data_IF_382320716975
#
_entry.id   IF_382320716975
#
_cell.length_a   1.000
_cell.length_b   1.000
_cell.length_c   1.000
_cell.angle_alpha   90.00
_cell.angle_beta   90.00
_cell.angle_gamma   90.00
#
_symmetry.space_group_name_H-M   'P 1'
#
loop_
_entity.id
_entity.type
_entity.pdbx_description
1 polymer ?
#
# COMPACT_ATOMS: atom_id res chain seq x y z
N UNK A 1 -24.52 6.48 50.72
CA UNK A 1 -25.01 6.62 49.00
C UNK A 1 -23.58 5.33 48.17
N UNK A 2 -23.99 4.23 47.41
CA UNK A 2 -23.24 3.59 47.02
C UNK A 2 -22.05 3.72 45.86
N UNK A 3 -21.18 4.33 45.98
CA UNK A 3 -20.62 4.36 44.50
C UNK A 3 -20.30 3.39 43.66
N UNK A 4 -20.99 3.70 42.31
CA UNK A 4 -21.09 2.97 41.23
C UNK A 4 -19.49 2.77 40.31
N UNK A 5 -19.15 1.35 40.66
CA UNK A 5 -17.75 1.54 40.54
C UNK A 5 -18.48 1.51 38.81
N UNK A 6 -17.98 2.62 37.91
CA UNK A 6 -17.77 2.25 36.53
C UNK A 6 -16.98 1.40 36.11
N UNK A 7 -17.35 0.28 35.60
CA UNK A 7 -16.61 -1.04 34.87
C UNK A 7 -16.04 -0.30 33.50
N UNK A 8 -14.65 0.15 33.81
CA UNK A 8 -13.83 0.22 32.70
C UNK A 8 -13.84 -1.03 31.44
N UNK A 9 -14.75 -1.13 30.63
CA UNK A 9 -14.57 -1.99 29.60
C UNK A 9 -13.55 -1.11 28.62
N UNK A 10 -12.60 -1.34 28.98
CA UNK A 10 -11.67 -1.09 28.04
C UNK A 10 -11.74 -1.72 26.92
N UNK A 11 -12.32 -2.21 25.94
CA UNK A 11 -12.43 -3.14 24.87
C UNK A 11 -10.72 -2.81 24.26
N UNK A 12 -10.08 -4.00 24.59
CA UNK A 12 -8.68 -4.53 24.06
C UNK A 12 -8.78 -4.69 22.65
N UNK A 13 -8.44 -3.37 22.20
CA UNK A 13 -8.29 -3.34 20.20
C UNK A 13 -7.14 -4.49 20.33
N UNK A 14 -7.89 -5.35 19.61
CA UNK A 14 -6.69 -6.94 19.33
C UNK A 14 -6.23 -6.69 18.03
N UNK A 15 -5.50 -5.23 17.76
CA UNK A 15 -4.34 -4.43 16.71
C UNK A 15 -3.33 -5.48 16.33
N UNK A 16 -3.34 -6.33 17.13
CA UNK A 16 -2.11 -7.64 16.37
C UNK A 16 -2.67 -8.72 16.13
N UNK A 17 -4.17 -9.41 16.04
CA UNK A 17 -4.49 -10.40 15.84
C UNK A 17 -4.70 -10.47 14.56
N UNK A 18 -3.91 -10.87 13.81
CA UNK A 18 -3.58 -11.20 12.15
C UNK A 18 -4.87 -12.22 11.76
N UNK A 19 -5.42 -12.80 12.55
CA UNK A 19 -6.40 -14.06 12.32
C UNK A 19 -7.84 -12.69 12.40
N UNK A 20 -8.17 -11.68 12.79
CA UNK A 20 -9.35 -10.66 12.68
C UNK A 20 -9.04 -10.02 12.10
N UNK A 21 -10.28 -9.15 11.04
CA UNK A 21 -10.35 -8.52 10.11
C UNK A 21 -11.04 -7.36 11.12
N UNK A 22 -10.67 -5.52 10.67
CA UNK A 22 -10.98 -5.09 11.29
C UNK A 22 -13.19 -4.72 11.28
N UNK A 23 -13.72 -4.33 12.00
CA UNK A 23 -15.13 -4.14 11.98
C UNK A 23 -15.20 -2.53 11.06
N UNK A 24 -16.43 -2.71 9.98
CA UNK A 24 -16.49 -1.72 9.39
C UNK A 24 -16.44 -0.26 10.14
N UNK A 25 -16.62 -0.20 11.06
CA UNK A 25 -16.40 1.22 12.06
C UNK A 25 -15.63 0.85 12.89
N UNK A 26 -14.33 0.44 12.61
CA UNK A 26 -13.05 0.61 12.80
C UNK A 26 -12.53 1.43 12.30
N UNK A 27 -10.91 2.06 12.75
CA UNK A 27 -10.18 2.84 11.66
C UNK A 27 -8.79 1.63 12.44
N UNK A 28 -7.97 0.60 11.24
CA UNK A 28 -7.10 -0.09 11.33
C UNK A 28 -6.09 0.62 10.79
N UNK A 29 -4.75 0.59 11.38
CA UNK A 29 -3.25 1.20 10.84
C UNK A 29 -2.21 -0.14 11.18
N UNK A 30 -2.14 -0.97 9.81
CA UNK A 30 -0.91 -1.74 10.09
C UNK A 30 0.40 -1.12 9.31
N UNK A 31 1.56 -1.53 9.99
CA UNK A 31 2.44 -1.59 9.46
C UNK A 31 3.53 -2.24 9.16
N UNK A 32 4.16 -2.66 8.15
CA UNK A 32 5.18 -3.85 7.33
C UNK A 32 6.42 -3.50 7.39
N UNK A 33 7.43 -3.69 7.98
CA UNK A 33 8.91 -3.97 7.44
C UNK A 33 9.82 -3.77 8.66
N UNK A 34 11.19 -3.49 8.45
CA UNK A 34 12.17 -3.69 9.51
C UNK A 34 12.60 -2.33 10.04
N UNK A 35 11.75 -1.50 9.92
CA UNK A 35 12.17 0.02 10.03
C UNK A 35 12.82 0.57 9.02
N UNK A 36 13.43 -0.13 7.87
CA UNK A 36 13.65 0.29 6.41
C UNK A 36 13.22 0.11 5.16
N UNK A 37 12.14 0.95 4.90
CA UNK A 37 11.74 0.27 3.65
C UNK A 37 9.75 -0.28 3.70
N UNK A 38 9.13 0.71 4.85
CA UNK A 38 7.92 0.49 5.46
C UNK A 38 6.67 0.08 4.22
N UNK A 39 6.20 -0.33 5.06
CA UNK A 39 4.46 0.04 4.35
C UNK A 39 3.14 0.08 5.21
N UNK A 40 2.56 1.19 4.96
CA UNK A 40 1.41 1.41 5.52
C UNK A 40 -0.17 0.61 4.81
N UNK A 41 -0.45 0.01 5.91
CA UNK A 41 -2.35 -0.25 5.74
C UNK A 41 -3.33 0.39 6.45
N UNK A 42 -3.87 1.31 5.60
CA UNK A 42 -4.72 1.70 6.30
C UNK A 42 -6.62 0.92 6.06
N UNK A 43 -7.24 0.72 7.27
CA UNK A 43 -8.90 0.62 7.09
C UNK A 43 -9.23 1.77 7.88
N UNK A 44 -10.22 2.65 6.62
CA UNK A 44 -10.72 3.72 6.86
C UNK A 44 -12.08 4.19 7.45
N UNK A 45 -12.56 1.93 8.02
CA UNK A 45 -14.12 1.96 8.00
C UNK A 45 -14.25 1.93 6.41
N UNK A 46 -15.84 1.10 6.75
CA UNK A 46 -16.38 0.30 5.37
C UNK A 46 -15.74 -0.60 4.00
N UNK A 47 -15.00 -1.18 4.92
CA UNK A 47 -14.16 -2.01 4.19
C UNK A 47 -13.59 -1.30 2.73
N UNK A 48 -13.22 -0.07 3.16
CA UNK A 48 -12.40 0.91 1.79
C UNK A 48 -10.95 1.31 2.91
N UNK A 49 -10.12 0.75 1.85
CA UNK A 49 -8.47 0.47 2.41
C UNK A 49 -7.95 1.60 1.87
N UNK A 50 -6.40 1.96 2.42
CA UNK A 50 -5.05 2.81 1.59
C UNK A 50 -3.91 2.21 2.02
N UNK A 51 -3.34 2.16 0.61
CA UNK A 51 -1.66 1.36 0.73
C UNK A 51 -1.04 2.60 0.75
N UNK A 52 -0.05 2.88 1.56
CA UNK A 52 1.04 3.82 1.23
C UNK A 52 2.11 3.20 1.56
N UNK A 53 3.23 2.94 -0.08
CA UNK A 53 4.07 2.08 -0.31
C UNK A 53 4.13 0.72 -0.50
N UNK A 54 5.25 0.04 -0.71
CA UNK A 54 4.38 -1.29 -1.00
C UNK A 54 5.54 -2.77 -0.29
N UNK A 55 6.81 -2.38 0.58
CA UNK A 55 7.34 -2.86 1.34
C UNK A 55 7.40 -4.85 1.10
N UNK A 56 8.42 -5.15 0.22
CA UNK A 56 8.73 -6.67 -0.10
C UNK A 56 9.05 -7.33 0.86
N UNK A 57 9.38 -8.27 1.40
CA UNK A 57 9.80 -8.97 2.31
C UNK A 57 10.87 -9.98 1.66
N UNK A 58 12.45 -9.94 2.53
CA UNK A 58 13.36 -10.67 1.71
C UNK A 58 12.64 -12.19 1.21
N UNK A 59 12.84 -12.53 0.23
CA UNK A 59 12.76 -13.94 -0.52
C UNK A 59 10.72 -14.31 -0.83
N UNK A 60 10.14 -12.92 -0.46
CA UNK A 60 9.00 -12.79 -1.12
C UNK A 60 8.64 -12.35 -2.48
N UNK A 61 7.50 -12.59 -3.20
CA UNK A 61 7.56 -11.85 -4.86
C UNK A 61 6.33 -11.11 -4.66
N UNK A 62 5.56 -10.90 -3.31
CA UNK A 62 4.38 -10.03 -3.11
C UNK A 62 4.54 -9.12 -1.94
N UNK A 63 3.88 -8.17 -2.50
CA UNK A 63 4.13 -6.81 -1.10
C UNK A 63 3.46 -6.98 0.03
N UNK A 64 3.81 -6.93 1.20
CA UNK A 64 3.09 -6.95 2.41
C UNK A 64 1.64 -6.74 1.95
N UNK A 65 0.93 -5.52 1.74
CA UNK A 65 -0.70 -5.29 1.79
C UNK A 65 -1.36 -6.44 0.94
N UNK A 66 -0.78 -6.81 0.30
CA UNK A 66 -1.45 -8.20 -0.94
C UNK A 66 -1.37 -9.81 0.36
N UNK A 67 -0.22 -9.67 1.12
CA UNK A 67 -0.32 -10.78 1.74
C UNK A 67 -1.25 -10.34 2.81
N UNK A 68 -1.58 -9.85 3.44
CA UNK A 68 -2.48 -8.99 4.39
C UNK A 68 -3.94 -9.63 3.66
N UNK A 69 -4.19 -8.81 2.81
CA UNK A 69 -5.12 -9.22 2.20
C UNK A 69 -5.87 -10.41 1.96
N UNK A 70 -5.06 -11.57 1.74
CA UNK A 70 -5.30 -12.77 1.19
C UNK A 70 -5.19 -13.64 2.43
N UNK A 71 -4.52 -13.28 3.75
CA UNK A 71 -4.44 -14.18 4.95
C UNK A 71 -6.19 -13.07 5.29
N UNK A 72 -6.64 -12.48 5.53
CA UNK A 72 -7.99 -12.29 5.63
C UNK A 72 -8.82 -12.63 4.57
N UNK A 73 -8.74 -12.61 3.85
CA UNK A 73 -9.36 -13.35 2.29
C UNK A 73 -10.70 -12.15 2.30
N UNK A 74 -9.87 -10.88 1.89
CA UNK A 74 -10.39 -9.52 1.50
C UNK A 74 -10.15 -9.95 -0.30
N UNK A 75 -11.21 -8.79 -0.77
CA UNK A 75 -11.13 -8.30 -2.35
C UNK A 75 -10.22 -7.34 -2.09
N UNK A 76 -9.33 -7.23 -3.37
CA UNK A 76 -8.24 -5.83 -3.67
C UNK A 76 -8.91 -4.84 -4.29
N UNK A 77 -10.04 -5.09 -4.76
CA UNK A 77 -11.41 -3.72 -4.99
C UNK A 77 -11.55 -2.75 -3.69
N UNK A 78 -11.01 -3.51 -2.82
CA UNK A 78 -11.49 -2.39 -1.35
C UNK A 78 -10.61 -1.55 -1.12
N UNK A 79 -9.32 -1.70 -1.65
CA UNK A 79 -8.28 -0.54 -2.05
C UNK A 79 -8.44 0.66 -3.08
N UNK A 80 -8.67 1.68 -2.54
CA UNK A 80 -9.62 3.20 -2.97
C UNK A 80 -7.96 3.70 -3.44
N UNK A 81 -7.20 3.94 -2.63
CA UNK A 81 -6.10 4.76 -2.97
C UNK A 81 -4.53 3.67 -2.37
N UNK A 82 -3.68 3.91 -3.30
CA UNK A 82 -2.15 3.54 -3.44
C UNK A 82 -1.37 4.94 -3.37
N UNK A 83 -0.58 5.55 -2.52
CA UNK A 83 -0.06 6.44 -2.09
C UNK A 83 1.89 5.92 -2.68
N UNK A 84 2.20 6.78 -3.22
CA UNK A 84 3.88 6.55 -3.30
C UNK A 84 4.89 7.95 -2.47
N UNK A 85 5.39 7.52 -1.48
CA UNK A 85 5.95 8.81 -0.72
C UNK A 85 7.10 9.35 -1.72
N UNK A 86 8.04 8.46 -2.28
CA UNK A 86 9.02 8.93 -2.91
C UNK A 86 9.44 7.54 -4.13
N UNK A 87 10.21 8.21 -4.61
CA UNK A 87 10.71 6.63 -5.65
C UNK A 87 11.89 6.19 -5.28
N UNK A 88 12.61 5.63 -4.29
CA UNK A 88 13.28 5.11 -4.09
C UNK A 88 12.81 3.53 -3.33
N UNK A 89 13.70 2.60 -4.03
CA UNK A 89 13.33 1.06 -4.16
C UNK A 89 12.61 0.71 -2.79
N UNK A 90 13.42 0.61 -1.64
CA UNK A 90 13.12 0.48 -0.71
C UNK A 90 11.48 1.24 -0.22
N UNK A 91 10.89 1.48 -0.79
CA UNK A 91 9.44 2.13 -0.53
C UNK A 91 8.76 2.08 -1.87
N UNK A 92 9.16 1.60 -2.89
CA UNK A 92 8.10 1.40 -3.97
C UNK A 92 8.57 -0.13 -5.06
N UNK A 93 9.36 -0.49 -4.33
CA UNK A 93 9.80 -1.97 -5.05
C UNK A 93 8.15 -2.79 -4.81
N UNK A 94 7.73 -3.06 -5.85
CA UNK A 94 6.69 -3.83 -5.71
C UNK A 94 5.61 -3.29 -5.95
N UNK A 95 5.48 -1.79 -5.69
CA UNK A 95 4.19 -1.06 -6.04
C UNK A 95 3.21 -1.19 -6.79
N UNK A 96 3.55 -0.91 -7.85
CA UNK A 96 2.87 -1.64 -9.21
C UNK A 96 2.21 -3.13 -9.31
N UNK A 97 2.88 -3.96 -8.78
CA UNK A 97 2.16 -5.14 -8.32
C UNK A 97 0.91 -4.89 -7.51
N UNK A 98 0.86 -4.07 -6.40
CA UNK A 98 -0.10 -3.72 -5.25
C UNK A 98 -1.24 -2.82 -6.95
N UNK A 99 -0.64 -1.96 -7.37
CA UNK A 99 -1.70 -1.18 -8.36
C UNK A 99 -2.08 -2.00 -9.78
N UNK A 100 -1.31 -3.10 -10.22
CA UNK A 100 -2.43 -3.88 -11.26
C UNK A 100 -3.12 -4.62 -10.47
N UNK A 101 -2.41 -5.20 -9.19
CA UNK A 101 -3.76 -6.07 -8.44
C UNK A 101 -5.31 -5.28 -8.50
N UNK A 102 -5.37 -4.18 -7.97
CA UNK A 102 -6.33 -3.33 -7.22
C UNK A 102 -6.96 -2.42 -8.66
N UNK A 103 -7.70 -2.90 -9.54
CA UNK A 103 -8.32 -2.07 -10.34
C UNK A 103 -9.42 -0.64 -10.47
N UNK A 104 -9.37 -0.69 -9.09
CA UNK A 104 -10.54 0.67 -8.70
C UNK A 104 -9.52 1.53 -8.24
N UNK A 105 -8.28 1.27 -7.96
CA UNK A 105 -7.38 2.32 -7.05
C UNK A 105 -6.97 3.33 -8.11
N UNK A 106 -6.82 4.61 -6.94
CA UNK A 106 -6.04 5.78 -7.28
C UNK A 106 -4.22 5.49 -7.46
N UNK A 107 -3.76 5.80 -7.85
CA UNK A 107 -2.46 6.07 -7.43
C UNK A 107 -2.15 7.42 -6.79
N UNK A 108 -1.41 7.79 -5.97
CA UNK A 108 -1.54 8.94 -5.90
C UNK A 108 0.67 9.29 -5.25
N UNK A 109 0.67 9.96 -6.25
CA UNK A 109 2.29 10.66 -5.60
C UNK A 109 2.47 12.00 -5.78
N UNK A 110 4.37 12.43 -5.41
CA UNK A 110 3.92 13.65 -5.24
C UNK A 110 4.01 14.47 -6.88
N UNK A 111 4.05 15.59 -6.71
CA UNK A 111 3.47 16.67 -7.92
C UNK A 111 5.16 16.58 -8.63
N UNK A 112 6.04 16.60 -8.17
CA UNK A 112 7.58 16.56 -8.20
C UNK A 112 7.99 15.45 -9.62
N UNK A 113 7.04 14.23 -9.49
CA UNK A 113 7.12 13.02 -9.99
C UNK A 113 6.56 13.21 -11.34
N UNK A 114 5.87 14.14 -11.54
CA UNK A 114 4.76 14.36 -12.86
C UNK A 114 5.86 15.90 -13.87
N UNK A 115 6.95 16.39 -12.99
CA UNK A 115 7.50 16.94 -14.17
C UNK A 115 7.64 16.55 -15.32
N UNK A 116 8.52 16.88 -16.34
CA UNK A 116 8.53 16.72 -17.53
C UNK A 116 9.69 15.88 -18.09
N UNK A 117 10.88 16.32 -17.07
CA UNK A 117 12.08 15.32 -16.74
C UNK A 117 12.13 14.10 -16.15
N UNK A 118 11.49 14.10 -15.49
CA UNK A 118 10.61 12.52 -14.47
C UNK A 118 10.42 11.85 -15.68
N UNK A 119 8.89 12.11 -16.70
CA UNK A 119 8.48 11.45 -17.79
C UNK A 119 9.80 11.16 -18.71
N UNK A 120 10.53 11.97 -18.55
CA UNK A 120 11.38 11.41 -20.10
C UNK A 120 12.50 10.68 -19.45
N UNK A 121 12.91 10.69 -18.64
CA UNK A 121 13.62 9.95 -17.98
C UNK A 121 12.97 8.26 -17.79
N UNK A 122 11.36 8.11 -17.68
CA UNK A 122 10.55 7.44 -17.56
C UNK A 122 11.01 6.13 -19.16
N UNK A 123 10.73 7.18 -20.19
CA UNK A 123 10.54 7.15 -21.45
C UNK A 123 12.01 6.14 -21.81
N UNK A 124 13.46 7.17 -21.29
CA UNK A 124 13.91 6.42 -22.00
C UNK A 124 14.62 5.45 -21.14
N UNK A 125 14.35 4.81 -19.66
CA UNK A 125 15.29 4.17 -19.08
C UNK A 125 14.22 3.06 -18.69
N UNK A 126 12.89 3.36 -18.61
CA UNK A 126 11.46 2.14 -18.55
C UNK A 126 11.93 0.80 -19.33
N UNK A 127 12.51 1.20 -20.41
CA UNK A 127 12.71 0.33 -21.30
C UNK A 127 13.99 -0.27 -21.11
N UNK A 128 14.54 -0.20 -20.53
CA UNK A 128 16.17 -0.56 -20.09
C UNK A 128 15.90 -1.24 -19.11
N UNK A 129 16.80 -3.10 -20.15
CA UNK A 129 17.21 -4.03 -19.33
C UNK A 129 18.14 -3.93 -18.04
N UNK A 130 19.03 -3.08 -18.13
CA UNK A 130 20.29 -2.74 -16.99
C UNK A 130 19.41 -1.96 -15.46
N UNK A 131 18.12 -1.83 -15.71
CA UNK A 131 17.47 -1.08 -14.24
C UNK A 131 16.24 -2.15 -13.90
N UNK A 132 17.01 -3.28 -13.91
CA UNK A 132 15.73 -4.62 -13.26
C UNK A 132 15.14 -4.09 -12.20
N UNK A 133 15.38 -3.50 -11.26
CA UNK A 133 15.18 -3.54 -10.02
C UNK A 133 14.55 -2.02 -9.40
N UNK A 134 14.95 -0.93 -10.34
CA UNK A 134 14.60 0.19 -9.98
C UNK A 134 13.32 0.67 -10.24
N UNK A 135 13.25 2.27 -8.80
CA UNK A 135 11.83 2.54 -8.57
C UNK A 135 11.63 3.35 -9.66
N UNK A 136 12.39 3.81 -10.87
CA UNK A 136 12.23 4.06 -12.35
C UNK A 136 11.41 3.51 -13.31
N UNK A 137 11.59 1.74 -13.10
CA UNK A 137 11.02 1.00 -13.83
C UNK A 137 9.20 0.48 -12.89
N UNK A 138 8.82 0.74 -11.76
CA UNK A 138 8.06 0.85 -11.28
C UNK A 138 6.90 1.92 -11.41
N UNK A 139 7.66 3.17 -11.73
CA UNK A 139 6.85 4.28 -11.76
C UNK A 139 6.26 4.00 -13.39
N UNK A 140 7.55 3.55 -14.26
CA UNK A 140 7.28 3.25 -15.75
C UNK A 140 6.05 2.41 -15.97
N UNK A 141 6.23 1.43 -14.96
CA UNK A 141 4.83 0.28 -14.85
C UNK A 141 3.73 0.86 -14.81
N UNK A 142 3.77 1.57 -13.75
CA UNK A 142 1.94 2.18 -13.04
C UNK A 142 1.62 3.28 -14.07
N UNK A 143 2.37 4.37 -15.04
CA UNK A 143 2.43 5.22 -15.79
C UNK A 143 1.31 4.37 -16.89
N UNK A 144 2.16 3.32 -17.44
CA UNK A 144 1.35 2.38 -18.75
C UNK A 144 0.34 2.00 -18.07
N UNK A 145 -0.05 1.61 -17.33
CA UNK A 145 -1.41 0.96 -16.46
C UNK A 145 -2.49 1.75 -16.00
N UNK A 146 -1.63 2.81 -15.87
CA UNK A 146 -3.02 4.20 -15.91
C UNK A 146 -3.25 4.91 -17.12
N UNK A 147 -2.36 4.53 -18.28
CA UNK A 147 -2.52 5.12 -19.67
C UNK A 147 -3.91 3.68 -20.20
N UNK A 148 -3.37 2.56 -19.72
CA UNK A 148 -4.75 1.38 -19.98
C UNK A 148 -5.88 1.69 -19.54
N UNK A 149 -6.19 2.34 -18.17
CA UNK A 149 -7.42 2.65 -17.73
C UNK A 149 -8.29 3.50 -17.79
N UNK A 150 -7.83 4.50 -18.83
CA UNK A 150 -8.27 5.33 -19.30
C UNK A 150 -8.87 5.82 -20.56
#
# INVERSE_FOLDING_TARGET
MPEKKLKKSAVLLDGNDLTKRPEDNELEISIFGPGYGECVLLHTGRNNWIVVDSCVFPGDNQPAPLHYFDQMNLKYDAIKAIVATHWHDDHIKGISNIFNACSNAEFICSGALHNKEFLELLEIYGNCVISNDSGIKEFHDILNKMYERS
#
